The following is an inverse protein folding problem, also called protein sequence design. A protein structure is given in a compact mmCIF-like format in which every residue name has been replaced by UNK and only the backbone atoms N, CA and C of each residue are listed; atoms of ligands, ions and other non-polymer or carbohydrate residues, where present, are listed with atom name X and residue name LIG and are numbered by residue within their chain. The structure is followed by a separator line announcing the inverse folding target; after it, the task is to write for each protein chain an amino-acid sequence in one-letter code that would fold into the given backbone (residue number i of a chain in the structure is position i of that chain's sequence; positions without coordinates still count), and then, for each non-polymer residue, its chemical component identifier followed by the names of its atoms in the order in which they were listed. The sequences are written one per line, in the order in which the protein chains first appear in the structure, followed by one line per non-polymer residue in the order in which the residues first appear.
data_IF_034750948055
#
_entry.id   IF_034750948055
#
_cell.length_a   1.000
_cell.length_b   1.000
_cell.length_c   1.000
_cell.angle_alpha   90.00
_cell.angle_beta   90.00
_cell.angle_gamma   90.00
#
_symmetry.space_group_name_H-M   'P 1'
#
loop_
_entity.id
_entity.type
_entity.pdbx_description
1 polymer ?
#
# COMPACT_ATOMS: atom_id res chain seq x y z
N UNK A 1 -26.44 16.21 0.04
CA UNK A 1 -26.32 15.51 1.58
C UNK A 1 -25.32 15.75 2.17
N UNK A 2 -25.80 15.58 3.74
CA UNK A 2 -24.87 16.41 4.73
C UNK A 2 -23.32 15.42 5.19
N UNK A 3 -22.78 16.12 5.14
CA UNK A 3 -21.27 15.52 5.13
C UNK A 3 -21.41 15.09 6.72
N UNK A 4 -20.71 14.05 6.88
CA UNK A 4 -20.38 12.89 8.41
C UNK A 4 -19.23 13.15 8.75
N UNK A 5 -18.54 13.74 9.37
CA UNK A 5 -17.42 13.82 10.38
C UNK A 5 -16.98 12.27 11.02
N UNK A 6 -15.63 11.89 10.59
CA UNK A 6 -14.89 11.41 11.11
C UNK A 6 -13.50 10.85 11.81
N UNK A 7 -13.13 10.77 12.91
CA UNK A 7 -11.88 11.14 13.51
C UNK A 7 -11.21 9.69 13.69
N UNK A 8 -10.02 10.01 13.66
CA UNK A 8 -8.87 8.64 13.63
C UNK A 8 -8.56 9.20 14.80
N UNK A 9 -8.41 8.45 15.72
CA UNK A 9 -7.68 8.57 17.43
C UNK A 9 -6.44 7.55 17.88
N UNK A 10 -5.34 7.90 17.63
CA UNK A 10 -4.44 6.72 18.52
C UNK A 10 -3.17 7.74 19.12
N UNK A 11 -2.49 7.21 20.37
CA UNK A 11 -1.64 7.40 20.97
C UNK A 11 -0.37 6.55 20.42
N UNK A 12 -0.28 6.99 19.05
CA UNK A 12 0.48 6.58 17.95
C UNK A 12 0.24 7.52 17.07
N UNK A 13 0.67 7.05 15.70
CA UNK A 13 0.57 7.24 14.58
C UNK A 13 -0.73 7.61 13.30
N UNK A 14 -1.20 6.60 14.36
CA UNK A 14 -3.23 6.80 13.95
C UNK A 14 -3.28 5.32 12.22
N UNK A 15 -2.53 4.78 11.98
CA UNK A 15 -2.88 4.32 10.25
C UNK A 15 -3.43 2.98 10.80
N UNK A 16 -3.19 2.48 11.92
CA UNK A 16 -4.05 1.20 11.89
C UNK A 16 -5.97 1.68 12.37
N UNK A 17 -6.00 2.57 13.31
CA UNK A 17 -7.35 3.48 12.94
C UNK A 17 -7.85 3.89 11.72
N UNK A 18 -6.98 4.17 10.69
CA UNK A 18 -7.23 5.06 9.61
C UNK A 18 -7.62 4.03 8.70
N UNK A 19 -6.74 2.93 8.40
CA UNK A 19 -7.35 2.20 7.27
C UNK A 19 -7.98 0.68 7.87
N UNK A 20 -8.13 0.67 8.79
CA UNK A 20 -9.41 -0.08 9.33
C UNK A 20 -11.45 0.42 9.65
N UNK A 21 -10.96 2.07 10.00
CA UNK A 21 -11.75 2.60 9.79
C UNK A 21 -12.20 2.97 8.29
N UNK A 22 -11.59 3.13 7.54
CA UNK A 22 -11.96 3.79 6.36
C UNK A 22 -12.29 2.33 5.22
N UNK A 23 -12.06 1.24 5.71
CA UNK A 23 -12.55 0.07 5.71
C UNK A 23 -13.52 -0.15 5.45
N UNK A 24 -14.33 -0.01 6.83
CA UNK A 24 -15.19 0.04 7.53
C UNK A 24 -16.25 0.92 6.74
N UNK A 25 -16.34 2.49 6.64
CA UNK A 25 -17.21 3.32 5.90
C UNK A 25 -16.60 3.73 4.51
N UNK A 26 -16.07 2.65 4.17
CA UNK A 26 -16.62 2.39 2.54
C UNK A 26 -17.45 1.26 2.05
N UNK A 27 -18.11 0.79 2.70
CA UNK A 27 -18.81 -0.15 2.53
C UNK A 27 -19.93 0.84 2.62
N UNK A 28 -20.62 1.69 2.85
CA UNK A 28 -21.66 3.13 2.98
C UNK A 28 -21.77 3.97 1.95
N UNK A 29 -21.53 3.19 0.70
CA UNK A 29 -21.37 4.03 -0.18
C UNK A 29 -22.32 5.25 -0.79
N UNK A 30 -23.76 5.16 0.10
CA UNK A 30 -24.90 6.88 0.33
C UNK A 30 -24.33 7.35 0.94
N UNK A 31 -23.13 7.75 1.96
CA UNK A 31 -22.10 8.58 2.71
C UNK A 31 -21.70 9.36 2.45
N UNK A 32 -21.19 10.30 2.66
CA UNK A 32 -20.24 11.48 2.62
C UNK A 32 -19.34 11.62 3.95
N UNK A 33 -17.94 11.16 4.00
CA UNK A 33 -17.36 11.07 5.01
C UNK A 33 -16.23 12.01 5.20
N UNK A 34 -16.53 13.22 5.21
CA UNK A 34 -14.82 14.29 6.07
C UNK A 34 -14.22 12.94 6.89
N UNK A 35 -12.62 12.74 6.86
CA UNK A 35 -12.03 12.08 7.54
C UNK A 35 -10.59 12.84 8.46
N UNK A 36 -10.36 12.99 9.65
CA UNK A 36 -9.58 13.56 10.15
C UNK A 36 -8.67 12.70 11.33
N UNK A 37 -7.32 12.55 10.95
CA UNK A 37 -6.33 11.86 11.46
C UNK A 37 -6.05 12.62 13.20
N UNK A 38 -6.18 11.87 14.33
CA UNK A 38 -5.50 12.62 15.64
C UNK A 38 -4.77 11.97 16.12
N UNK A 39 -3.49 11.61 15.43
CA UNK A 39 -2.43 10.75 16.11
C UNK A 39 -1.48 11.42 17.31
N UNK A 40 -0.51 10.82 17.76
CA UNK A 40 -0.03 10.93 18.76
C UNK A 40 -0.45 11.42 20.39
N UNK A 41 -1.48 10.90 20.84
CA UNK A 41 -2.37 11.56 21.83
C UNK A 41 -1.72 10.59 23.35
N UNK A 42 -0.46 10.97 23.63
CA UNK A 42 0.56 10.61 24.38
C UNK A 42 0.45 11.42 25.85
N UNK A 43 -0.32 12.10 25.81
CA UNK A 43 -0.91 12.79 27.52
C UNK A 43 -2.21 13.26 27.58
N UNK A 44 -2.16 13.77 28.83
CA UNK A 44 -3.80 14.09 29.20
C UNK A 44 -3.93 15.52 28.74
N UNK A 45 -3.77 16.16 28.20
CA UNK A 45 -3.59 17.32 28.08
C UNK A 45 -4.12 17.37 26.45
N UNK A 46 -2.97 16.35 25.81
CA UNK A 46 -3.65 16.25 24.01
C UNK A 46 -5.37 15.17 24.05
N UNK A 47 -5.26 14.64 25.07
CA UNK A 47 -6.68 13.52 25.39
C UNK A 47 -7.28 14.41 25.53
N UNK A 48 -7.41 15.71 26.63
CA UNK A 48 -8.79 16.80 26.50
C UNK A 48 -8.96 17.77 25.18
N UNK A 49 -7.42 17.70 24.98
CA UNK A 49 -7.37 19.32 23.72
C UNK A 49 -8.39 18.07 22.45
N UNK A 50 -8.26 16.68 22.06
CA UNK A 50 -8.61 16.05 21.31
C UNK A 50 -10.18 16.08 22.04
N UNK A 51 -11.13 15.48 22.79
CA UNK A 51 -12.04 15.75 23.41
C UNK A 51 -12.81 17.26 23.22
N UNK A 52 -12.07 18.34 23.19
CA UNK A 52 -12.31 19.75 22.91
C UNK A 52 -13.08 20.06 21.46
N UNK A 53 -11.78 19.08 20.65
CA UNK A 53 -12.06 18.95 18.99
C UNK A 53 -13.06 18.34 18.45
N UNK A 54 -13.39 17.14 19.06
CA UNK A 54 -14.34 16.49 18.82
C UNK A 54 -15.67 17.10 19.21
N UNK A 55 -16.18 17.80 20.30
CA UNK A 55 -17.33 18.19 20.98
C UNK A 55 -17.53 19.38 20.14
N UNK A 56 -16.33 20.13 19.66
CA UNK A 56 -16.71 21.66 18.96
C UNK A 56 -17.62 21.40 17.72
N UNK A 57 -16.71 20.06 17.23
CA UNK A 57 -17.55 19.50 15.76
C UNK A 57 -18.86 18.91 15.89
N UNK A 58 -18.84 18.07 17.00
CA UNK A 58 -20.47 17.64 17.35
C UNK A 58 -21.53 18.88 17.75
N UNK A 59 -20.96 19.95 18.18
CA UNK A 59 -22.03 20.82 18.56
C UNK A 59 -22.14 21.81 17.04
N UNK A 60 -21.17 22.12 15.85
CA UNK A 60 -21.53 22.48 14.69
C UNK A 60 -22.10 21.81 13.70
N UNK A 61 -22.41 20.13 14.21
CA UNK A 61 -23.01 19.23 13.15
C UNK A 61 -23.73 18.98 13.02
N UNK A 62 -24.24 19.01 11.97
CA UNK A 62 -26.18 18.08 12.06
C UNK A 62 -26.03 16.47 12.46
N UNK A 63 -24.66 15.94 12.45
CA UNK A 63 -24.31 14.50 12.95
C UNK A 63 -23.70 14.66 13.32
N UNK A 64 -23.67 13.21 14.29
CA UNK A 64 -22.69 12.82 15.75
C UNK A 64 -21.88 12.40 15.27
N UNK A 65 -20.34 13.04 15.10
CA UNK A 65 -18.94 12.67 14.72
C UNK A 65 -18.97 11.01 15.24
N UNK A 66 -18.28 10.12 14.25
CA UNK A 66 -17.71 9.07 14.53
C UNK A 66 -16.36 9.09 14.94
N UNK A 67 -16.16 8.16 16.12
CA UNK A 67 -14.33 8.48 16.27
C UNK A 67 -14.46 6.89 16.42
N UNK A 68 -13.33 6.49 15.69
CA UNK A 68 -12.36 5.14 15.60
C UNK A 68 -11.22 5.45 16.41
N UNK A 69 -10.91 4.54 17.22
CA UNK A 69 -10.06 4.92 17.95
C UNK A 69 -9.11 3.55 18.17
N UNK A 70 -7.59 3.90 18.37
CA UNK A 70 -6.43 2.48 18.36
C UNK A 70 -5.64 2.86 19.58
N UNK A 71 -6.29 3.43 20.61
CA UNK A 71 -5.50 4.26 21.82
C UNK A 71 -5.20 2.77 23.02
N UNK A 72 -4.08 2.77 22.96
CA UNK A 72 -3.52 1.50 23.91
C UNK A 72 -3.76 1.56 25.47
N UNK A 73 -3.50 3.09 25.64
CA UNK A 73 -2.98 3.04 26.80
C UNK A 73 -4.35 3.56 28.21
N UNK A 74 -4.93 2.76 29.04
CA UNK A 74 -6.11 2.89 29.71
C UNK A 74 -6.78 4.76 30.08
N UNK A 75 -5.83 5.29 30.73
CA UNK A 75 -6.81 6.56 31.28
C UNK A 75 -6.53 7.17 30.17
N UNK A 76 -5.62 7.48 28.96
CA UNK A 76 -5.97 8.64 28.14
C UNK A 76 -7.22 7.96 27.61
N UNK A 77 -7.34 6.81 26.32
CA UNK A 77 -8.63 6.46 26.17
C UNK A 77 -9.89 6.35 26.86
N UNK A 78 -10.10 6.67 28.24
CA UNK A 78 -11.24 6.71 28.79
C UNK A 78 -11.66 8.43 28.75
N UNK A 79 -10.26 9.18 28.86
CA UNK A 79 -10.59 10.81 28.52
C UNK A 79 -10.75 10.67 27.33
N UNK A 80 -10.63 10.42 26.69
CA UNK A 80 -11.44 10.58 24.75
C UNK A 80 -12.74 9.53 24.90
N UNK A 81 -12.87 8.74 25.25
CA UNK A 81 -14.34 8.50 25.10
C UNK A 81 -15.52 9.45 25.91
N UNK A 82 -15.06 10.22 26.84
CA UNK A 82 -16.07 11.63 27.13
C UNK A 82 -16.75 12.33 26.11
N UNK A 83 -15.86 12.42 25.14
CA UNK A 83 -16.13 13.06 24.25
C UNK A 83 -17.58 12.66 23.31
N UNK A 84 -18.55 13.70 22.60
CA UNK A 84 -19.74 13.64 22.05
C UNK A 84 -20.08 12.99 21.14
N UNK A 85 -18.99 12.36 20.11
CA UNK A 85 -18.75 11.16 19.34
C UNK A 85 -19.23 10.00 19.73
N UNK A 86 -19.52 9.01 18.63
CA UNK A 86 -19.86 8.02 18.41
C UNK A 86 -18.54 7.27 18.26
N UNK A 87 -18.18 6.30 19.53
CA UNK A 87 -16.91 5.70 19.87
C UNK A 87 -16.85 4.18 19.55
N UNK A 88 -16.07 3.85 18.61
CA UNK A 88 -15.71 2.91 17.95
C UNK A 88 -14.19 2.42 18.31
N UNK A 89 -13.88 1.59 19.53
CA UNK A 89 -12.64 1.47 20.18
C UNK A 89 -12.31 0.20 19.59
N UNK A 90 -11.21 0.08 18.66
CA UNK A 90 -10.35 -1.14 17.64
C UNK A 90 -10.19 -2.24 18.90
N UNK A 91 -8.97 -1.72 19.68
CA UNK A 91 -8.42 -2.28 20.59
C UNK A 91 -9.41 -3.06 21.53
N UNK A 92 -10.08 -2.34 22.23
CA UNK A 92 -11.38 -3.08 23.31
C UNK A 92 -12.38 -3.66 22.64
N UNK A 93 -12.35 -3.32 21.46
CA UNK A 93 -13.32 -4.69 21.23
C UNK A 93 -12.89 -6.25 21.02
N UNK A 94 -11.79 -6.17 20.55
CA UNK A 94 -11.07 -7.53 20.69
C UNK A 94 -10.33 -8.31 21.49
N UNK A 95 -9.60 -7.21 22.23
CA UNK A 95 -8.46 -7.52 23.18
C UNK A 95 -8.61 -8.26 24.46
N UNK A 96 -10.28 -7.91 24.75
CA UNK A 96 -10.18 -8.95 26.07
C UNK A 96 -11.31 -10.04 25.43
N UNK A 97 -11.72 -10.32 24.34
CA UNK A 97 -11.87 -11.76 23.58
C UNK A 97 -10.35 -12.38 23.44
N UNK A 98 -9.50 -11.87 22.80
CA UNK A 98 -7.81 -12.37 22.75
C UNK A 98 -7.56 -12.87 24.32
N UNK A 99 -7.60 -12.29 25.29
CA UNK A 99 -7.28 -12.15 26.71
C UNK A 99 -8.02 -13.42 26.88
N UNK A 100 -9.03 -13.67 26.76
CA UNK A 100 -9.68 -14.76 27.53
C UNK A 100 -9.95 -16.09 27.18
N UNK A 101 -9.24 -15.89 25.56
CA UNK A 101 -8.92 -17.16 25.00
C UNK A 101 -7.27 -17.21 24.95
N UNK A 102 -6.40 -16.60 25.39
CA UNK A 102 -4.85 -16.77 25.69
C UNK A 102 -4.68 -16.99 27.03
N UNK A 103 -5.56 -17.01 27.76
CA UNK A 103 -5.59 -16.89 29.34
C UNK A 103 -3.99 -16.12 29.41
N UNK A 104 -4.07 -14.77 28.78
CA UNK A 104 -3.17 -13.82 29.45
C UNK A 104 -3.63 -12.40 29.74
N UNK A 105 -2.87 -11.53 30.31
CA UNK A 105 -3.47 -10.35 30.31
C UNK A 105 -2.58 -9.13 29.65
N UNK A 106 -3.25 -8.45 28.40
CA UNK A 106 -2.88 -7.43 27.57
C UNK A 106 -2.20 -6.51 28.32
N UNK A 107 -0.79 -5.81 27.65
CA UNK A 107 0.12 -5.38 27.93
C UNK A 107 0.27 -3.85 27.69
N UNK A 108 -0.81 -3.51 27.45
CA UNK A 108 -1.32 -2.10 27.01
C UNK A 108 0.10 -1.23 26.80
N UNK A 109 0.80 -1.56 25.87
CA UNK A 109 1.93 -0.84 25.89
C UNK A 109 2.02 -0.37 24.23
N UNK A 110 2.13 1.06 24.00
CA UNK A 110 1.75 1.72 22.65
C UNK A 110 2.70 1.57 22.07
N UNK A 111 2.72 1.15 20.71
CA UNK A 111 3.69 1.47 19.51
C UNK A 111 4.37 -0.06 19.53
N UNK A 112 4.06 -1.34 19.74
CA UNK A 112 4.34 -2.70 20.00
C UNK A 112 4.17 -2.71 18.14
N UNK A 113 3.17 -2.45 17.35
CA UNK A 113 3.23 -3.19 15.91
C UNK A 113 3.62 -2.41 15.14
N UNK A 114 4.05 -0.95 15.13
CA UNK A 114 5.16 -0.20 14.39
C UNK A 114 6.69 -0.39 15.15
N UNK A 115 6.64 -0.47 16.19
CA UNK A 115 8.15 -0.05 17.00
C UNK A 115 9.57 -0.68 16.26
N UNK A 116 10.15 0.08 16.34
CA UNK A 116 11.86 -0.02 15.98
C UNK A 116 12.41 -1.73 16.81
N UNK A 117 11.48 -2.41 17.28
CA UNK A 117 11.62 -3.52 18.50
C UNK A 117 12.41 -4.46 17.69
N UNK A 118 12.27 -5.07 16.16
CA UNK A 118 12.87 -5.88 14.92
C UNK A 118 13.63 -4.83 14.53
N UNK A 119 14.98 -4.34 14.60
CA UNK A 119 15.74 -3.60 14.01
C UNK A 119 16.29 -4.60 12.66
N UNK A 120 16.35 -6.27 12.65
CA UNK A 120 16.56 -6.98 11.56
C UNK A 120 15.39 -6.67 10.72
N UNK A 121 14.56 -6.75 10.87
CA UNK A 121 12.55 -6.62 10.31
C UNK A 121 13.05 -4.53 9.60
N UNK A 122 13.63 -4.05 9.98
CA UNK A 122 14.09 -2.83 9.94
C UNK A 122 15.19 -2.71 8.69
N UNK A 123 15.87 -3.28 9.13
CA UNK A 123 17.22 -3.34 8.20
C UNK A 123 16.79 -4.09 6.67
N UNK A 124 15.62 -5.28 6.55
CA UNK A 124 15.77 -5.91 5.64
C UNK A 124 14.86 -5.12 4.80
N UNK A 125 13.92 -4.48 5.24
CA UNK A 125 12.80 -3.19 4.42
C UNK A 125 13.95 -2.40 3.77
N UNK A 126 15.01 -1.39 4.71
CA UNK A 126 15.90 -0.51 4.08
C UNK A 126 16.38 -1.17 2.71
N UNK A 127 17.34 -2.46 3.25
CA UNK A 127 18.05 -3.50 2.37
C UNK A 127 17.38 -3.52 0.85
N UNK A 128 15.98 -4.18 0.98
CA UNK A 128 15.20 -4.50 -0.27
C UNK A 128 14.58 -2.95 -0.89
N UNK A 129 14.31 -2.34 -0.03
CA UNK A 129 14.30 -0.59 -0.91
C UNK A 129 15.11 -0.15 -1.56
N UNK A 130 16.84 -0.61 -1.19
CA UNK A 130 17.91 0.39 -1.71
C UNK A 130 17.91 -0.64 -2.86
N UNK A 131 17.88 -1.57 -2.99
CA UNK A 131 18.20 -2.88 -3.83
C UNK A 131 17.13 -2.20 -4.97
N UNK A 132 15.32 -2.30 -4.71
CA UNK A 132 14.57 -1.68 -5.73
C UNK A 132 15.11 -0.29 -6.87
N UNK A 133 15.08 0.49 -5.55
CA UNK A 133 15.82 1.28 -6.21
C UNK A 133 17.02 1.58 -7.23
N UNK A 134 17.91 0.98 -6.82
CA UNK A 134 19.09 0.52 -7.81
C UNK A 134 18.62 -0.13 -9.07
N UNK A 135 17.17 -0.68 -8.60
CA UNK A 135 16.94 -1.96 -10.18
C UNK A 135 16.00 -1.61 -10.76
N UNK A 136 15.80 0.01 -10.65
CA UNK A 136 15.11 0.23 -10.95
C UNK A 136 15.59 1.29 -12.57
N UNK A 137 14.22 1.52 -13.81
CA UNK A 137 14.21 2.26 -15.01
C UNK A 137 16.00 3.11 -15.11
N UNK A 138 16.75 2.33 -15.63
CA UNK A 138 18.53 3.36 -15.70
C UNK A 138 19.16 3.12 -14.90
N UNK A 139 19.05 2.33 -13.78
CA UNK A 139 20.15 1.61 -12.84
C UNK A 139 21.42 0.98 -13.78
N UNK A 140 22.67 1.51 -13.00
CA UNK A 140 23.81 1.28 -13.63
C UNK A 140 24.11 -0.18 -13.86
N UNK A 141 23.90 -0.70 -12.23
CA UNK A 141 24.45 -2.03 -12.19
C UNK A 141 22.93 -2.77 -11.84
N UNK A 142 22.33 -3.46 -12.78
CA UNK A 142 21.12 -4.83 -12.50
C UNK A 142 21.93 -5.98 -12.08
N UNK A 143 21.32 -5.97 -10.87
CA UNK A 143 21.51 -7.18 -10.33
C UNK A 143 20.83 -8.35 -10.04
N UNK A 144 20.05 -8.74 -11.03
CA UNK A 144 18.83 -9.72 -11.48
C UNK A 144 18.94 -10.59 -10.81
N UNK A 145 20.26 -11.35 -10.85
CA UNK A 145 20.45 -12.64 -9.69
C UNK A 145 20.00 -12.84 -8.69
N UNK A 146 20.18 -11.79 -7.90
CA UNK A 146 19.87 -11.43 -6.50
C UNK A 146 18.38 -10.72 -6.28
N UNK A 147 17.68 -10.59 -7.14
CA UNK A 147 15.99 -10.36 -7.74
C UNK A 147 15.51 -11.58 -6.77
N UNK A 148 14.36 -11.63 -6.19
CA UNK A 148 13.65 -12.50 -5.82
C UNK A 148 12.16 -12.57 -7.19
N UNK A 149 12.29 -11.00 -7.74
CA UNK A 149 11.26 -11.28 -8.25
C UNK A 149 11.53 -10.19 -9.40
N UNK A 150 11.53 -9.87 -10.87
CA UNK A 150 11.50 -8.93 -11.61
C UNK A 150 10.17 -8.78 -12.63
N UNK A 151 9.68 -7.24 -12.22
CA UNK A 151 8.62 -6.78 -12.76
C UNK A 151 8.93 -6.65 -14.33
N UNK A 152 8.34 -6.79 -15.04
CA UNK A 152 8.57 -6.71 -16.32
C UNK A 152 7.32 -5.85 -17.62
N UNK A 153 7.91 -4.98 -18.28
CA UNK A 153 6.32 -4.49 -19.00
C UNK A 153 6.40 -3.06 -19.34
N UNK A 154 5.39 -2.68 -20.38
CA UNK A 154 5.88 -1.29 -21.07
C UNK A 154 5.79 -0.33 -19.66
N UNK A 155 6.30 1.21 -20.00
CA UNK A 155 6.85 2.34 -19.51
C UNK A 155 5.56 2.23 -19.07
N UNK A 156 5.04 3.18 -17.67
CA UNK A 156 4.18 3.55 -16.78
C UNK A 156 3.06 2.17 -16.71
N UNK A 157 3.03 1.07 -16.66
CA UNK A 157 2.61 0.09 -16.24
C UNK A 157 2.34 -0.40 -14.79
N UNK A 158 2.90 0.74 -14.18
CA UNK A 158 3.31 0.36 -12.67
C UNK A 158 4.00 -0.28 -11.95
N UNK A 159 5.41 -0.65 -12.99
CA UNK A 159 6.13 -1.49 -12.23
C UNK A 159 6.97 -1.00 -10.96
N UNK A 160 7.47 0.31 -10.84
CA UNK A 160 8.35 1.19 -9.99
C UNK A 160 7.46 1.23 -8.69
N UNK A 161 6.52 1.67 -8.54
CA UNK A 161 6.00 1.94 -7.22
C UNK A 161 4.95 0.30 -7.05
N UNK A 162 5.18 -0.47 -7.86
CA UNK A 162 4.97 -2.20 -7.01
C UNK A 162 6.36 -3.11 -6.55
N UNK A 163 7.22 -2.32 -7.23
CA UNK A 163 8.51 -2.56 -6.48
C UNK A 163 8.89 -2.17 -5.59
N UNK A 164 8.44 -0.69 -4.96
CA UNK A 164 9.00 -0.24 -3.72
C UNK A 164 8.24 -0.85 -3.18
N UNK A 165 6.56 -0.83 -3.53
CA UNK A 165 5.58 -1.76 -1.78
C UNK A 165 6.13 -2.62 -1.80
N UNK A 166 6.37 -3.89 -2.67
CA UNK A 166 6.85 -5.19 -2.23
C UNK A 166 8.29 -4.82 -1.31
N UNK A 167 9.16 -4.11 -1.66
CA UNK A 167 10.43 -4.22 -0.65
C UNK A 167 10.03 -3.65 0.72
N UNK A 168 8.97 -2.15 0.45
CA UNK A 168 9.29 -1.39 2.06
C UNK A 168 7.93 -2.47 3.04
N UNK A 169 7.09 -2.97 2.14
CA UNK A 169 6.06 -3.92 2.99
C UNK A 169 6.56 -5.22 3.30
N UNK A 170 7.19 -6.38 2.39
CA UNK A 170 7.42 -7.44 3.10
C UNK A 170 8.99 -7.18 2.35
N UNK A 171 9.61 -6.82 2.20
CA UNK A 171 11.15 -7.14 2.30
C UNK A 171 11.59 -8.14 1.15
N UNK A 172 10.92 -7.34 0.28
CA UNK A 172 11.48 -8.20 -1.12
C UNK A 172 12.24 -7.80 -2.10
N UNK A 173 13.31 -8.24 -2.64
CA UNK A 173 14.19 -7.53 -3.37
C UNK A 173 13.46 -7.74 -4.98
N UNK A 174 12.34 -6.60 -5.27
CA UNK A 174 12.00 -6.78 -6.31
C UNK A 174 12.81 -5.87 -7.55
N UNK A 175 12.87 -6.16 -8.40
CA UNK A 175 13.19 -5.27 -9.63
C UNK A 175 12.55 -4.87 -10.90
N UNK A 176 12.92 -3.83 -11.53
CA UNK A 176 12.26 -2.73 -12.77
C UNK A 176 13.05 -3.52 -13.61
N UNK A 177 11.95 -3.95 -14.63
CA UNK A 177 12.37 -4.27 -16.24
C UNK A 177 12.03 -3.59 -17.33
N UNK A 178 11.85 -2.02 -17.91
CA UNK A 178 10.91 -1.82 -18.78
C UNK A 178 11.56 -2.54 -20.19
N UNK A 179 10.26 -2.76 -20.85
CA UNK A 179 10.56 -3.62 -22.52
C UNK A 179 10.61 -2.45 -23.23
N UNK A 180 11.79 -2.65 -24.04
CA UNK A 180 12.48 -1.48 -24.80
C UNK A 180 11.93 -1.71 -26.22
N UNK A 181 12.06 -0.61 -26.99
CA UNK A 181 11.77 -0.86 -28.31
C UNK A 181 12.07 -2.16 -29.11
N UNK A 182 13.33 -2.02 -29.02
CA UNK A 182 14.06 -3.56 -29.83
C UNK A 182 13.28 -4.53 -29.21
N UNK A 183 13.05 -4.93 -28.01
CA UNK A 183 12.31 -6.11 -27.46
C UNK A 183 11.20 -6.16 -27.83
N UNK A 184 9.81 -4.95 -28.12
CA UNK A 184 9.00 -4.85 -28.57
C UNK A 184 9.15 -5.55 -29.88
N UNK A 185 9.74 -4.70 -31.01
CA UNK A 185 9.74 -5.00 -32.48
C UNK A 185 10.16 -6.58 -32.71
N UNK A 186 11.32 -7.16 -32.01
CA UNK A 186 11.86 -8.51 -32.11
C UNK A 186 11.10 -9.33 -31.67
N UNK A 187 9.98 -8.94 -30.60
CA UNK A 187 9.16 -9.94 -30.06
C UNK A 187 9.90 -10.53 -29.39
N UNK A 188 11.31 -10.92 -28.34
CA UNK A 188 12.03 -11.29 -27.95
C UNK A 188 12.96 -10.87 -26.57
N UNK A 189 13.31 -11.64 -25.38
CA UNK A 189 14.03 -11.18 -24.23
C UNK A 189 15.06 -11.07 -24.73
N UNK A 190 15.80 -10.50 -23.92
CA UNK A 190 17.47 -11.00 -23.75
C UNK A 190 17.84 -11.90 -22.92
N UNK A 191 18.95 -12.52 -23.18
CA UNK A 191 19.77 -13.63 -22.29
C UNK A 191 19.27 -13.78 -21.28
N UNK A 192 20.31 -12.47 -20.13
CA UNK A 192 19.94 -12.21 -18.98
C UNK A 192 19.12 -12.38 -18.14
N UNK A 193 17.67 -11.93 -18.70
CA UNK A 193 16.61 -11.93 -18.38
C UNK A 193 15.98 -13.82 -18.57
N UNK A 194 16.17 -14.24 -19.58
CA UNK A 194 15.83 -15.58 -20.08
C UNK A 194 16.48 -16.42 -19.07
N UNK A 195 17.60 -16.52 -18.87
CA UNK A 195 18.14 -16.85 -17.93
C UNK A 195 17.73 -17.07 -16.18
N UNK A 196 16.93 -15.25 -15.86
CA UNK A 196 16.11 -15.14 -14.60
C UNK A 196 14.84 -15.70 -15.01
N UNK A 197 13.95 -16.57 -15.94
CA UNK A 197 12.68 -16.19 -16.34
C UNK A 197 12.01 -16.97 -15.41
N UNK A 198 12.42 -17.65 -14.27
CA UNK A 198 11.41 -18.26 -12.95
C UNK A 198 10.93 -16.54 -12.23
N UNK A 199 11.95 -16.09 -12.37
CA UNK A 199 11.44 -14.70 -11.38
C UNK A 199 10.94 -13.96 -12.54
N UNK A 200 10.47 -13.99 -13.31
CA UNK A 200 9.70 -12.88 -14.38
C UNK A 200 8.25 -12.24 -13.88
N UNK A 201 7.41 -11.52 -13.66
CA UNK A 201 6.43 -11.14 -13.84
C UNK A 201 5.98 -10.39 -14.56
N UNK A 202 4.80 -10.27 -15.60
CA UNK A 202 4.48 -9.32 -16.51
C UNK A 202 3.62 -8.06 -16.09
N UNK A 203 3.45 -6.57 -16.03
CA UNK A 203 2.41 -6.23 -15.78
C UNK A 203 2.40 -5.30 -16.88
N UNK A 204 0.67 -5.28 -16.99
CA UNK A 204 -0.34 -4.81 -18.09
C UNK A 204 -1.11 -3.81 -17.70
N UNK A 205 -1.47 -3.42 -17.95
CA UNK A 205 -2.72 -2.32 -18.19
C UNK A 205 -3.21 -1.62 -19.41
N UNK A 206 -4.80 -1.37 -19.36
CA UNK A 206 -5.86 -0.40 -20.41
C UNK A 206 -4.71 0.40 -21.20
N UNK A 207 -5.30 0.30 -22.57
CA UNK A 207 -4.35 1.07 -23.81
C UNK A 207 -4.93 2.48 -23.19
N UNK A 208 -6.22 2.59 -22.83
CA UNK A 208 -6.61 4.54 -22.58
C UNK A 208 -6.03 4.95 -21.39
N UNK A 209 -6.44 4.09 -20.26
CA UNK A 209 -5.71 4.25 -18.87
C UNK A 209 -4.42 4.73 -18.94
N UNK A 210 -3.09 3.71 -19.85
CA UNK A 210 -2.29 3.93 -20.15
C UNK A 210 -1.68 5.48 -20.90
N UNK A 211 -2.35 5.90 -21.51
CA UNK A 211 -2.46 6.77 -22.53
C UNK A 211 -2.50 8.07 -21.56
N UNK A 212 -3.45 8.23 -20.92
CA UNK A 212 -3.93 9.10 -20.03
C UNK A 212 -2.74 9.41 -19.29
N UNK A 213 -2.12 8.41 -18.41
CA UNK A 213 -0.95 9.11 -17.56
C UNK A 213 0.23 9.18 -18.61
N UNK A 214 0.59 8.65 -19.58
CA UNK A 214 1.66 9.15 -20.23
C UNK A 214 1.40 10.70 -20.87
N UNK A 215 0.34 10.92 -21.34
CA UNK A 215 0.01 12.74 -21.56
C UNK A 215 -0.05 13.19 -20.58
N UNK A 216 -0.65 13.13 -19.25
CA UNK A 216 -0.44 14.07 -18.00
C UNK A 216 1.35 14.19 -17.58
N UNK A 217 2.55 13.36 -18.39
CA UNK A 217 4.12 13.49 -17.92
C UNK A 217 4.37 14.20 -19.44
N UNK A 218 4.22 13.85 -20.19
CA UNK A 218 4.57 13.88 -21.67
C UNK A 218 3.18 14.41 -22.55
N UNK A 219 3.13 15.75 -22.82
CA UNK A 219 2.09 15.65 -23.89
C UNK A 219 2.30 16.11 -25.33
N UNK A 220 3.59 15.68 -25.55
CA UNK A 220 3.58 15.35 -26.68
C UNK A 220 4.49 14.13 -27.34
N UNK A 221 4.50 14.61 -28.78
CA UNK A 221 5.43 12.78 -29.20
C UNK A 221 4.64 11.51 -29.24
N UNK A 222 5.31 10.77 -30.22
CA UNK A 222 4.96 9.73 -30.39
C UNK A 222 4.26 8.13 -28.72
N UNK A 223 5.24 8.90 -28.07
CA UNK A 223 4.83 7.89 -26.88
C UNK A 223 3.47 8.08 -25.75
N UNK A 224 2.77 8.95 -26.09
CA UNK A 224 1.19 8.90 -26.18
C UNK A 224 0.60 8.82 -26.95
N UNK A 225 0.59 8.46 -28.19
CA UNK A 225 -0.25 8.22 -29.41
C UNK A 225 -1.07 6.84 -28.87
N UNK A 226 -2.22 6.62 -29.31
CA UNK A 226 -3.09 5.58 -29.33
C UNK A 226 -2.81 4.20 -30.32
N UNK A 227 -1.94 4.87 -30.77
CA UNK A 227 -1.34 3.49 -31.54
C UNK A 227 0.09 2.86 -31.46
N UNK A 228 0.67 4.06 -30.94
CA UNK A 228 1.89 3.45 -29.58
C UNK A 228 1.50 2.57 -28.71
N UNK A 229 0.60 3.32 -27.96
CA UNK A 229 0.23 2.51 -26.66
C UNK A 229 -0.12 0.81 -26.89
N UNK A 230 -0.91 0.83 -27.73
CA UNK A 230 -1.62 0.00 -28.04
C UNK A 230 -0.71 -1.26 -28.82
N UNK A 231 0.45 -0.63 -29.46
CA UNK A 231 1.25 -1.47 -30.09
C UNK A 231 2.19 -2.36 -28.95
N UNK A 232 2.95 -1.22 -28.34
CA UNK A 232 3.46 -1.70 -27.04
C UNK A 232 2.89 -3.03 -26.05
N UNK A 233 1.68 -2.76 -25.98
CA UNK A 233 0.79 -3.40 -24.92
C UNK A 233 0.75 -5.06 -25.86
N UNK A 234 -0.10 -4.77 -26.90
CA UNK A 234 0.23 -5.87 -27.83
C UNK A 234 1.59 -7.05 -27.60
N UNK A 235 2.65 -6.44 -28.34
CA UNK A 235 3.66 -7.14 -28.42
C UNK A 235 4.01 -7.63 -26.73
N UNK A 236 4.04 -6.55 -25.85
CA UNK A 236 4.35 -7.13 -24.67
C UNK A 236 3.52 -8.21 -24.33
N UNK A 237 2.23 -8.30 -24.53
CA UNK A 237 1.02 -9.54 -24.17
C UNK A 237 2.15 -10.59 -25.15
N UNK A 238 2.04 -10.64 -25.56
CA UNK A 238 3.06 -11.42 -27.06
C UNK A 238 4.17 -12.09 -26.41
N UNK A 239 4.79 -11.38 -25.74
CA UNK A 239 6.22 -11.87 -24.81
C UNK A 239 5.66 -12.74 -23.59
N UNK A 240 5.18 -11.75 -23.08
CA UNK A 240 4.32 -12.61 -22.08
C UNK A 240 3.76 -14.20 -22.49
N UNK A 241 2.95 -14.17 -23.32
CA UNK A 241 2.77 -15.31 -23.86
C UNK A 241 3.46 -16.11 -24.04
N UNK A 242 4.53 -16.17 -24.80
CA UNK A 242 5.70 -16.54 -26.03
C UNK A 242 6.71 -17.44 -24.67
N UNK A 243 7.11 -16.53 -23.50
CA UNK A 243 7.90 -16.99 -22.72
C UNK A 243 6.93 -17.53 -21.42
N UNK A 244 5.63 -17.64 -21.21
CA UNK A 244 4.99 -18.07 -20.43
C UNK A 244 5.15 -17.11 -19.15
N UNK A 245 5.54 -16.04 -19.40
CA UNK A 245 5.71 -15.23 -18.19
C UNK A 245 3.95 -15.01 -16.97
N UNK A 246 3.88 -15.14 -16.39
CA UNK A 246 2.67 -14.87 -15.43
C UNK A 246 2.58 -13.01 -15.41
N UNK A 247 1.45 -12.91 -15.43
CA UNK A 247 1.10 -11.64 -15.81
C UNK A 247 -0.24 -10.85 -14.86
N UNK A 248 -0.53 -9.49 -14.68
CA UNK A 248 -1.72 -9.28 -14.18
C UNK A 248 -1.62 -7.61 -14.98
N UNK A 249 -3.15 -7.19 -15.11
CA UNK A 249 -3.27 -6.18 -15.64
C UNK A 249 -3.74 -5.30 -14.36
N UNK A 250 -2.74 -4.17 -14.40
CA UNK A 250 -2.65 -2.86 -13.35
C UNK A 250 -4.12 -2.05 -12.85
N UNK A 251 -5.06 -1.99 -13.88
CA UNK A 251 -6.28 -1.11 -14.22
C UNK A 251 -7.10 -0.35 -13.22
N UNK A 252 -7.86 -1.84 -12.80
CA UNK A 252 -8.15 -1.74 -11.49
C UNK A 252 -7.63 -2.77 -10.01
N UNK A 253 -6.89 -2.51 -10.42
CA UNK A 253 -6.09 -2.90 -8.79
C UNK A 253 -5.50 -2.18 -7.89
N UNK A 254 -5.34 -1.94 -6.64
CA UNK A 254 -4.55 -1.08 -5.85
C UNK A 254 -2.85 -2.12 -5.65
N UNK A 255 -1.86 -1.20 -5.39
CA UNK A 255 -0.48 -1.90 -4.99
C UNK A 255 -0.39 -3.12 -4.33
N UNK A 256 -1.40 -2.52 -4.13
CA UNK A 256 -1.18 -3.66 -2.41
C UNK A 256 -2.06 -5.32 -2.90
N UNK A 257 -3.06 -5.38 -3.42
CA UNK A 257 -3.71 -6.37 -4.94
C UNK A 257 -2.63 -6.78 -5.57
N UNK A 258 -2.25 -5.59 -6.43
CA UNK A 258 -0.95 -6.26 -7.37
C UNK A 258 0.03 -7.28 -6.93
N UNK A 259 0.51 -6.50 -5.57
CA UNK A 259 1.46 -6.99 -4.73
C UNK A 259 1.46 -8.43 -4.10
N UNK A 260 -0.17 -8.81 -3.75
CA UNK A 260 -0.69 -9.79 -3.11
C UNK A 260 -0.90 -10.94 -3.97
N UNK A 261 -0.98 -10.76 -5.11
CA UNK A 261 -1.06 -11.54 -6.45
C UNK A 261 0.36 -12.33 -6.93
N UNK A 262 1.14 -10.86 -6.90
CA UNK A 262 2.63 -11.30 -7.14
C UNK A 262 3.02 -12.16 -6.37
N UNK A 263 3.19 -12.16 -4.85
CA UNK A 263 3.62 -13.22 -4.16
C UNK A 263 2.77 -14.50 -4.32
N UNK A 264 1.40 -14.45 -4.72
CA UNK A 264 0.75 -15.67 -4.98
C UNK A 264 1.07 -16.52 -6.05
N UNK A 265 1.27 -15.76 -6.91
CA UNK A 265 1.44 -16.77 -8.47
C UNK A 265 2.73 -16.90 -7.96
N UNK A 266 4.21 -15.92 -7.74
CA UNK A 266 5.25 -16.39 -7.92
C UNK A 266 6.14 -17.63 -6.62
N UNK A 267 4.96 -17.22 -5.50
CA UNK A 267 5.70 -17.93 -3.99
C UNK A 267 6.74 -17.32 -3.69
N UNK A 268 6.78 -16.36 -4.13
CA UNK A 268 7.93 -15.59 -3.38
C UNK A 268 7.67 -14.75 -1.69
N UNK A 269 8.47 -15.56 -0.55
CA UNK A 269 8.21 -15.32 0.74
C UNK A 269 8.52 -14.28 1.44
N UNK A 270 7.48 -13.68 2.09
CA UNK A 270 8.20 -12.17 2.53
C UNK A 270 9.03 -12.58 3.79
N UNK A 271 9.95 -11.94 3.68
CA UNK A 271 11.46 -11.71 4.59
C UNK A 271 11.03 -10.93 6.24
N UNK A 272 9.63 -9.77 5.54
CA UNK A 272 9.52 -9.09 6.99
C UNK A 272 7.69 -9.06 7.06
N UNK A 273 7.01 -8.93 7.65
CA UNK A 273 5.31 -9.48 7.77
C UNK A 273 4.96 -7.69 8.31
N UNK A 274 3.99 -7.28 7.49
CA UNK A 274 3.46 -5.91 7.88
C UNK A 274 3.26 -5.82 9.41
#
# INVERSE_FOLDING_TARGET
MVERIVFFVSDQTGVTAETLGHSLITQFAGQNFRQTTLPFIDSEDKAHETVRTINEVAENSALRPIVFSTMVQPDLREIVKTSAGLHLDIFDAFLQLLADELDEVPEYQPGRAHGVSDIDAYMKRIEATNFALANDDGGISRNYDVADVILVGVSRSGKTPTCLYLALQYGVYAANYPLTDDELENGALPDFLLQQKHKLFGLTIDPDRLRQIRKERRPLGNYSTAQQVRFELREAEKIFRRYGIPNVNTTRFSIEEISSRILDSTGVERRVRP
#
